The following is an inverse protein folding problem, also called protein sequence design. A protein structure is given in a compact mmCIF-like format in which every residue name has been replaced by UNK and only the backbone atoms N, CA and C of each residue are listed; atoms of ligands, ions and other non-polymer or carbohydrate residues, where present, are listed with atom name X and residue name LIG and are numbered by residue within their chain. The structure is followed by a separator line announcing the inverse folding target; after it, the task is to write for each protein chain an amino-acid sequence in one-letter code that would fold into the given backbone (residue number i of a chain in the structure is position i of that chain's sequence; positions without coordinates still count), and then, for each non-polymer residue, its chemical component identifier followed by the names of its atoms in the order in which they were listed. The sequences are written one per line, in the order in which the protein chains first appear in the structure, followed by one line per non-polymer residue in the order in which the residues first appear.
data_IF_362064832216
#
_entry.id   IF_362064832216
#
_cell.length_a   1.000
_cell.length_b   1.000
_cell.length_c   1.000
_cell.angle_alpha   90.00
_cell.angle_beta   90.00
_cell.angle_gamma   90.00
#
_symmetry.space_group_name_H-M   'P 1'
#
loop_
_entity.id
_entity.type
_entity.pdbx_description
1 polymer ?
#
# COMPACT_ATOMS: atom_id res chain seq x y z
N UNK A 1 -14.90 -10.26 -8.45
CA UNK A 1 -13.75 -11.42 -7.65
C UNK A 1 -13.08 -11.87 -8.53
N UNK A 2 -11.68 -12.23 -8.57
CA UNK A 2 -11.09 -12.69 -9.88
C UNK A 2 -9.90 -12.11 -10.74
N UNK A 3 -10.03 -10.07 -10.45
CA UNK A 3 -9.46 -9.61 -11.37
C UNK A 3 -7.77 -9.54 -10.87
N UNK A 4 -6.90 -10.09 -11.43
CA UNK A 4 -5.48 -10.48 -11.91
C UNK A 4 -4.74 -9.41 -11.58
N UNK A 5 -3.54 -9.08 -10.83
CA UNK A 5 -2.80 -8.12 -11.22
C UNK A 5 -1.15 -8.58 -11.50
N UNK A 6 -0.47 -8.22 -11.93
CA UNK A 6 1.33 -8.18 -12.25
C UNK A 6 1.70 -7.17 -11.74
N UNK A 7 2.99 -7.24 -11.13
CA UNK A 7 3.50 -6.41 -10.89
C UNK A 7 5.20 -6.58 -10.87
N UNK A 8 5.97 -6.31 -10.85
CA UNK A 8 7.16 -5.78 -10.87
C UNK A 8 7.54 -5.09 -9.56
N UNK A 9 8.43 -5.54 -8.38
CA UNK A 9 8.64 -4.74 -7.54
C UNK A 9 10.28 -4.73 -7.44
N UNK A 10 10.87 -3.59 -7.39
CA UNK A 10 12.11 -3.54 -7.52
C UNK A 10 12.84 -2.95 -6.12
N UNK A 11 13.69 -3.60 -5.66
CA UNK A 11 14.21 -3.32 -4.14
C UNK A 11 15.59 -2.96 -4.34
N UNK A 12 15.48 -1.56 -3.69
CA UNK A 12 16.36 -0.42 -4.06
C UNK A 12 17.18 0.04 -5.63
N UNK A 13 15.89 0.88 -6.35
CA UNK A 13 16.02 0.81 -7.31
C UNK A 13 17.62 2.06 -8.10
N UNK A 14 18.12 2.64 -6.70
CA UNK A 14 18.92 3.35 -6.99
C UNK A 14 20.38 2.87 -7.32
N UNK A 15 20.61 1.33 -6.83
CA UNK A 15 21.23 0.39 -6.60
C UNK A 15 21.51 -0.09 -8.20
N UNK A 16 23.08 -0.27 -8.63
CA UNK A 16 24.09 -0.64 -9.37
C UNK A 16 23.26 -2.36 -9.85
N UNK A 17 22.90 -2.93 -8.86
CA UNK A 17 21.92 -4.24 -8.66
C UNK A 17 21.20 -4.57 -8.17
N UNK A 18 19.59 -3.25 -8.25
CA UNK A 18 18.63 -3.56 -7.60
C UNK A 18 17.91 -5.41 -7.93
N UNK A 19 17.85 -5.42 -6.88
CA UNK A 19 16.99 -6.45 -6.48
C UNK A 19 15.42 -6.80 -7.07
N UNK A 20 14.66 -7.50 -8.32
CA UNK A 20 13.54 -7.41 -8.89
C UNK A 20 12.97 -8.89 -8.83
N UNK A 21 11.93 -8.64 -8.64
CA UNK A 21 10.96 -9.90 -8.61
C UNK A 21 9.65 -9.42 -8.88
N UNK A 22 8.91 -10.67 -9.25
CA UNK A 22 7.52 -10.26 -9.53
C UNK A 22 6.53 -11.08 -9.15
N UNK A 23 5.50 -10.28 -8.93
CA UNK A 23 4.51 -11.23 -8.02
C UNK A 23 3.15 -10.75 -8.77
N UNK A 24 1.71 -11.98 -8.20
CA UNK A 24 0.76 -11.48 -9.12
C UNK A 24 -0.23 -10.95 -6.94
N UNK A 25 -1.01 -10.52 -8.07
CA UNK A 25 -2.44 -9.99 -7.06
C UNK A 25 -3.56 -10.59 -7.24
N UNK A 26 -4.35 -11.14 -6.89
CA UNK A 26 -5.62 -11.36 -6.84
C UNK A 26 -6.57 -10.97 -5.84
N UNK A 27 -7.76 -10.19 -5.94
CA UNK A 27 -9.00 -9.95 -5.55
C UNK A 27 -9.56 -11.30 -4.99
N UNK A 28 -9.78 -11.37 -4.18
CA UNK A 28 -9.89 -13.05 -3.48
C UNK A 28 -11.70 -12.38 -3.12
N UNK A 29 -12.01 -11.33 -3.06
CA UNK A 29 -13.70 -10.75 -2.38
C UNK A 29 -13.69 -9.32 -2.03
N UNK A 30 -14.32 -9.10 -2.31
CA UNK A 30 -15.23 -7.50 -2.01
C UNK A 30 -16.48 -7.55 -1.20
N UNK A 31 -16.25 -6.57 -0.31
CA UNK A 31 -17.29 -6.68 0.84
C UNK A 31 -17.11 -5.20 1.44
N UNK A 32 -18.18 -4.21 0.41
CA UNK A 32 -18.67 -2.96 0.47
C UNK A 32 -16.92 -2.19 0.13
N UNK A 33 -16.88 -1.43 0.43
CA UNK A 33 -15.63 -0.50 0.09
C UNK A 33 -13.99 -1.59 0.66
N UNK A 34 -14.36 -3.21 1.28
CA UNK A 34 -12.89 -3.54 1.57
C UNK A 34 -12.66 -4.33 0.87
N UNK A 35 -11.29 -4.67 0.37
CA UNK A 35 -10.83 -5.59 -1.08
C UNK A 35 -9.78 -6.64 -0.34
N UNK A 36 -10.24 -7.93 -0.34
CA UNK A 36 -9.12 -8.75 0.30
C UNK A 36 -8.45 -8.77 -1.04
N UNK A 37 -7.12 -8.99 -1.33
CA UNK A 37 -5.65 -8.94 -2.00
C UNK A 37 -5.01 -10.58 -1.28
N UNK A 38 -4.96 -11.41 -2.62
CA UNK A 38 -4.02 -12.16 -2.22
C UNK A 38 -2.62 -12.29 -2.85
N UNK A 39 -1.50 -12.28 -2.65
CA UNK A 39 -0.14 -11.29 -3.56
C UNK A 39 0.64 -13.12 -3.09
N UNK A 40 1.09 -13.65 -4.90
CA UNK A 40 1.97 -14.62 -4.45
C UNK A 40 3.51 -13.95 -5.64
N UNK A 41 4.40 -14.69 -5.18
CA UNK A 41 5.23 -14.43 -6.57
C UNK A 41 4.90 -15.69 -7.75
N UNK A 42 5.26 -15.24 -8.79
CA UNK A 42 5.38 -15.23 -10.06
C UNK A 42 5.94 -16.76 -10.55
N UNK A 43 7.53 -16.52 -10.11
CA UNK A 43 8.19 -17.71 -9.94
C UNK A 43 9.34 -17.86 -8.94
N UNK A 44 9.60 -18.87 -8.27
CA UNK A 44 10.24 -19.18 -6.90
C UNK A 44 10.06 -19.55 -5.98
N UNK A 45 10.39 -19.47 -4.92
CA UNK A 45 9.55 -19.40 -2.95
C UNK A 45 9.36 -18.29 -2.64
N UNK A 46 8.22 -17.49 -2.24
CA UNK A 46 8.05 -16.29 -1.48
C UNK A 46 6.81 -15.81 -0.30
N UNK A 47 6.96 -14.96 -0.13
CA UNK A 47 6.06 -15.11 0.83
C UNK A 47 4.58 -14.69 0.21
N UNK A 48 3.47 -15.64 0.36
CA UNK A 48 2.24 -15.52 0.26
C UNK A 48 1.86 -14.15 1.63
N UNK A 49 0.73 -13.57 0.94
CA UNK A 49 0.08 -12.41 1.97
C UNK A 49 -1.19 -12.36 1.78
N UNK A 50 -1.79 -12.34 2.16
CA UNK A 50 -3.51 -12.15 2.63
C UNK A 50 -3.44 -11.00 3.31
N UNK A 51 -4.24 -10.08 2.49
CA UNK A 51 -4.13 -8.63 3.02
C UNK A 51 -5.76 -8.13 2.56
N UNK A 52 -6.50 -7.14 3.76
CA UNK A 52 -7.43 -6.86 3.51
C UNK A 52 -7.54 -5.06 3.69
N UNK A 53 -7.91 -4.14 2.21
CA UNK A 53 -7.86 -3.30 2.09
C UNK A 53 -9.44 -2.65 2.01
N UNK A 54 -8.78 -1.21 3.06
CA UNK A 54 -9.95 -0.47 2.91
C UNK A 54 -10.19 0.74 1.97
N UNK A 55 -10.63 0.68 0.30
CA UNK A 55 -10.84 1.68 -0.04
C UNK A 55 -9.25 1.99 -0.52
N UNK A 56 -8.43 1.29 -0.97
CA UNK A 56 -7.30 0.55 -1.84
C UNK A 56 -6.34 0.92 -0.69
N UNK A 57 -6.07 1.56 0.41
CA UNK A 57 -4.80 2.38 1.20
C UNK A 57 -5.26 1.66 2.32
N UNK A 58 -5.98 1.84 3.09
CA UNK A 58 -6.09 1.82 4.42
C UNK A 58 -5.97 0.25 4.63
N UNK A 59 -5.43 -0.38 5.17
CA UNK A 59 -4.77 -1.81 5.61
C UNK A 59 -5.97 -2.30 6.75
N UNK A 60 -7.08 -3.07 6.94
CA UNK A 60 -7.48 -3.41 7.81
C UNK A 60 -7.28 -4.63 8.80
N UNK A 61 -6.80 -5.86 7.77
CA UNK A 61 -6.61 -7.05 8.69
C UNK A 61 -5.49 -7.75 7.25
N UNK A 62 -4.71 -8.65 7.90
CA UNK A 62 -3.80 -9.44 7.49
C UNK A 62 -4.17 -10.55 7.51
N UNK A 63 -3.66 -12.01 6.47
CA UNK A 63 -3.51 -13.40 7.04
C UNK A 63 -2.90 -14.15 7.85
N UNK A 64 -2.27 -13.02 8.62
CA UNK A 64 -1.13 -13.66 9.90
C UNK A 64 -2.20 -12.87 11.69
N UNK A 65 -3.38 -12.81 11.69
CA UNK A 65 -4.05 -12.42 12.68
C UNK A 65 -3.99 -11.31 12.77
N UNK A 66 -3.62 -10.14 11.81
CA UNK A 66 -3.39 -8.42 12.71
C UNK A 66 -4.69 -7.52 11.73
N UNK A 67 -4.80 -7.00 13.04
CA UNK A 67 -6.51 -6.30 12.50
C UNK A 67 -5.35 -4.69 12.66
N UNK A 68 -6.38 -3.72 11.78
CA UNK A 68 -5.36 -2.40 11.88
C UNK A 68 -7.32 -1.19 12.71
N UNK A 69 -7.14 -0.82 13.81
CA UNK A 69 -8.74 -0.08 13.66
C UNK A 69 -8.15 1.37 13.58
N UNK A 70 -8.69 1.72 12.92
CA UNK A 70 -8.40 3.72 12.88
C UNK A 70 -10.34 4.50 12.35
N UNK A 71 -9.95 5.87 12.74
CA UNK A 71 -11.19 6.04 12.42
C UNK A 71 -11.55 6.34 10.89
N UNK A 72 -12.39 5.39 10.79
CA UNK A 72 -13.10 5.80 9.41
C UNK A 72 -13.44 7.14 9.05
N UNK A 73 -14.64 7.82 9.92
CA UNK A 73 -14.96 8.57 9.19
C UNK A 73 -13.46 9.91 8.94
N UNK A 74 -12.43 9.82 9.15
CA UNK A 74 -11.10 10.69 9.08
C UNK A 74 -11.03 10.17 7.77
N UNK A 75 -10.63 9.08 7.58
CA UNK A 75 -10.01 8.41 6.21
C UNK A 75 -10.92 8.67 5.20
N UNK A 76 -12.27 8.72 5.85
CA UNK A 76 -13.05 8.92 4.09
C UNK A 76 -13.02 10.63 3.56
N UNK A 77 -12.64 11.32 4.47
CA UNK A 77 -12.45 12.84 3.89
C UNK A 77 -11.41 12.61 2.70
N UNK A 78 -10.46 11.84 2.62
CA UNK A 78 -9.74 11.48 1.45
C UNK A 78 -10.81 11.77 0.00
N UNK A 79 -12.23 10.96 0.34
CA UNK A 79 -12.75 10.83 -1.21
C UNK A 79 -13.70 11.55 -1.24
N UNK A 80 -14.45 11.76 -2.17
CA UNK A 80 -13.64 11.25 -3.68
C UNK A 80 -12.37 11.88 -3.96
N UNK A 81 -11.21 11.49 -4.32
CA UNK A 81 -9.86 11.88 -4.66
C UNK A 81 -9.38 12.96 -5.06
N UNK A 82 -9.93 14.12 -4.43
CA UNK A 82 -9.46 15.46 -5.40
C UNK A 82 -8.45 16.08 -4.67
N UNK A 83 -7.63 17.05 -5.40
CA UNK A 83 -6.55 17.86 -5.26
C UNK A 83 -6.92 18.51 -4.35
N UNK A 84 -5.61 18.12 -3.05
CA UNK A 84 -5.70 19.02 -1.52
C UNK A 84 -6.61 18.46 -0.72
N UNK A 85 -7.55 17.48 -0.66
CA UNK A 85 -8.08 16.45 0.36
C UNK A 85 -6.89 15.69 0.87
N UNK A 86 -7.35 15.57 2.59
CA UNK A 86 -6.09 15.23 3.29
C UNK A 86 -6.93 14.21 4.33
N UNK A 87 -6.52 13.39 4.45
CA UNK A 87 -6.44 12.22 6.14
C UNK A 87 -5.59 12.01 7.57
N UNK A 88 -6.01 12.13 8.74
CA UNK A 88 -4.53 12.18 9.45
C UNK A 88 -5.66 11.41 11.01
N UNK A 89 -5.14 10.65 11.31
CA UNK A 89 -5.39 9.41 11.92
C UNK A 89 -4.61 8.93 12.61
N UNK A 90 -4.83 8.24 13.88
CA UNK A 90 -4.31 7.25 14.27
C UNK A 90 -4.94 6.27 13.94
N UNK A 91 -3.73 4.77 13.55
CA UNK A 91 -4.21 3.82 12.94
C UNK A 91 -3.23 2.47 14.49
N UNK A 92 -4.34 2.10 15.00
CA UNK A 92 -4.14 0.78 15.90
C UNK A 92 -3.69 -0.67 15.74
N UNK A 93 -2.60 -1.05 15.44
CA UNK A 93 -2.46 -2.62 15.35
C UNK A 93 -2.86 -3.40 16.26
N UNK A 94 -3.87 -4.20 16.18
CA UNK A 94 -4.49 -5.48 17.12
C UNK A 94 -4.20 -7.05 16.64
N UNK A 95 -3.43 -7.38 18.00
CA UNK A 95 -2.99 -9.01 17.40
C UNK A 95 -3.29 -9.66 18.94
N UNK A 96 -4.14 -10.84 18.48
CA UNK A 96 -4.63 -11.44 19.67
C UNK A 96 -5.17 -10.44 20.77
N UNK A 97 -5.97 -9.92 20.27
CA UNK A 97 -7.07 -8.91 21.19
C UNK A 97 -6.06 -7.79 21.90
N UNK A 98 -4.83 -7.81 21.51
CA UNK A 98 -4.08 -6.89 22.00
C UNK A 98 -3.53 -5.67 20.84
N UNK A 99 -3.67 -4.34 21.55
CA UNK A 99 -2.87 -3.12 20.80
C UNK A 99 -1.48 -3.56 21.16
N UNK A 100 -0.56 -3.81 19.76
CA UNK A 100 0.77 -3.85 19.87
C UNK A 100 1.86 -3.20 19.12
N UNK A 101 0.51 -2.38 18.52
CA UNK A 101 1.38 -0.71 17.69
C UNK A 101 0.21 0.46 17.55
N UNK A 102 1.09 1.32 17.08
CA UNK A 102 -0.25 2.63 17.44
C UNK A 102 1.05 3.29 16.11
N UNK A 103 0.57 3.93 15.09
CA UNK A 103 1.09 4.68 13.92
C UNK A 103 0.22 5.93 13.47
N UNK A 104 0.93 6.91 13.46
CA UNK A 104 0.25 8.32 13.22
C UNK A 104 0.18 8.36 11.89
N UNK A 105 -0.79 8.27 10.75
CA UNK A 105 -0.84 8.27 9.12
C UNK A 105 -1.69 9.33 9.36
N UNK A 106 -0.87 10.16 7.76
CA UNK A 106 -1.42 11.23 6.82
C UNK A 106 -1.35 10.41 5.76
N UNK A 107 -2.69 11.02 4.68
CA UNK A 107 -2.82 11.31 3.35
C UNK A 107 -2.86 12.14 2.79
N UNK A 108 -2.75 12.78 1.42
CA UNK A 108 -2.99 13.95 0.92
C UNK A 108 -2.83 13.61 -0.68
N UNK A 109 -3.53 13.86 -1.28
CA UNK A 109 -4.11 13.59 -3.00
C UNK A 109 -3.18 15.30 -3.27
N UNK A 110 -2.54 14.81 -3.95
CA UNK A 110 -1.69 15.89 -4.97
C UNK A 110 -1.71 16.06 -5.84
N UNK A 111 -2.62 15.45 -6.73
CA UNK A 111 -3.38 16.14 -8.02
C UNK A 111 -3.77 14.85 -9.15
N UNK A 112 -3.47 14.81 -10.59
CA UNK A 112 -3.71 13.89 -10.91
C UNK A 112 -2.72 14.08 -12.67
N UNK A 113 -2.48 12.79 -12.81
CA UNK A 113 -1.85 13.02 -13.95
C UNK A 113 -2.14 11.38 -15.17
N UNK A 114 -1.22 11.73 -16.46
CA UNK A 114 -1.02 10.22 -17.45
C UNK A 114 0.40 9.63 -16.73
N UNK A 115 -0.47 7.84 -15.90
CA UNK A 115 0.53 6.97 -15.35
C UNK A 115 0.94 6.53 -16.87
N UNK A 116 2.71 6.26 -17.19
CA UNK A 116 2.68 5.59 -18.52
C UNK A 116 3.37 4.16 -17.58
N UNK A 117 3.12 3.40 -17.64
CA UNK A 117 3.06 1.78 -17.41
C UNK A 117 3.45 1.22 -18.35
N UNK A 118 4.41 -0.44 -18.43
CA UNK A 118 4.36 -1.02 -19.06
C UNK A 118 2.98 -1.91 -18.98
N UNK A 119 2.25 -1.74 -18.17
CA UNK A 119 0.49 -2.56 -18.43
C UNK A 119 -0.40 -1.46 -19.42
N UNK A 120 0.34 -0.05 -19.58
CA UNK A 120 -0.65 1.14 -20.66
C UNK A 120 -0.25 2.34 -20.07
N UNK A 121 -0.94 3.11 -20.76
CA UNK A 121 -1.71 4.46 -20.03
C UNK A 121 -2.56 4.80 -19.48
N UNK A 122 -2.30 5.27 -17.84
CA UNK A 122 -3.25 5.32 -17.19
C UNK A 122 -4.07 6.50 -16.64
N UNK A 123 -5.04 7.30 -16.66
CA UNK A 123 -4.96 8.40 -15.70
C UNK A 123 -5.37 8.09 -14.00
N UNK A 124 -4.49 9.20 -13.58
CA UNK A 124 -4.27 8.46 -12.16
C UNK A 124 -4.28 10.12 -11.11
N UNK A 125 -4.61 9.55 -10.06
CA UNK A 125 -4.60 10.32 -8.50
C UNK A 125 -3.44 10.10 -8.04
N UNK A 126 -2.53 11.01 -7.75
CA UNK A 126 -0.88 10.81 -6.63
C UNK A 126 -1.77 11.20 -5.77
N UNK A 127 -1.36 10.07 -4.69
CA UNK A 127 -1.99 10.02 -3.19
C UNK A 127 -0.51 9.89 -2.31
N UNK A 128 0.32 10.83 -1.43
CA UNK A 128 1.65 11.15 -0.98
C UNK A 128 0.74 10.37 0.71
N UNK A 129 1.63 9.31 1.24
CA UNK A 129 0.99 8.39 2.56
C UNK A 129 2.18 8.77 3.28
N UNK A 130 2.15 9.06 4.87
CA UNK A 130 3.14 8.90 5.91
C UNK A 130 2.91 8.36 6.61
N UNK A 131 3.47 7.24 7.39
CA UNK A 131 3.15 6.38 8.44
C UNK A 131 4.22 6.42 9.70
N UNK A 132 4.04 7.07 10.58
CA UNK A 132 5.19 7.66 11.89
C UNK A 132 4.37 6.41 12.90
N UNK A 133 5.89 5.78 13.37
CA UNK A 133 5.49 4.99 14.57
C UNK A 133 5.57 5.86 15.78
N UNK A 134 4.28 5.66 16.54
CA UNK A 134 3.87 6.52 17.57
C UNK A 134 4.38 5.68 19.12
N UNK A 135 4.17 3.85 18.82
CA UNK A 135 4.27 2.89 19.38
C UNK A 135 4.74 1.39 18.97
N UNK A 136 5.38 1.00 19.56
CA UNK A 136 5.62 -0.81 18.78
C UNK A 136 6.44 -1.32 19.45
N UNK A 137 6.49 -2.58 18.76
CA UNK A 137 7.73 -4.12 19.37
C UNK A 137 8.34 -3.31 19.39
N UNK A 138 9.81 -3.56 20.20
CA UNK A 138 10.88 -3.20 20.18
C UNK A 138 11.85 -3.77 19.10
N UNK A 139 11.16 -5.10 18.38
CA UNK A 139 11.84 -5.75 17.43
C UNK A 139 11.64 -4.59 15.90
N UNK A 140 10.89 -3.83 16.07
CA UNK A 140 10.57 -3.77 14.67
C UNK A 140 11.95 -2.19 14.27
N UNK A 141 12.00 -2.91 12.73
CA UNK A 141 13.12 -1.82 12.18
C UNK A 141 12.82 -0.75 11.52
N UNK A 142 11.96 -0.07 11.48
CA UNK A 142 11.57 1.06 11.21
C UNK A 142 10.66 1.72 11.55
N UNK A 143 10.40 3.11 11.43
CA UNK A 143 9.91 4.03 12.30
C UNK A 143 9.25 5.30 11.03
N UNK A 144 9.15 5.33 10.07
CA UNK A 144 8.78 6.08 9.39
C UNK A 144 8.91 5.33 7.53
N UNK A 145 7.62 5.49 7.98
CA UNK A 145 7.16 4.88 5.80
C UNK A 145 6.60 6.19 5.47
N UNK A 146 7.19 6.48 4.01
CA UNK A 146 6.63 7.73 2.87
C UNK A 146 6.49 6.55 1.78
N UNK A 147 5.51 6.70 1.47
CA UNK A 147 4.44 6.20 0.21
C UNK A 147 4.53 7.34 -0.85
N UNK A 148 4.37 7.48 -2.04
CA UNK A 148 4.00 7.55 -3.07
C UNK A 148 3.11 6.81 -4.19
N UNK A 149 1.93 6.90 -4.07
CA UNK A 149 0.78 6.33 -4.41
C UNK A 149 0.24 6.37 -5.54
N UNK A 150 0.36 6.12 -6.93
CA UNK A 150 -0.63 6.70 -8.04
C UNK A 150 -1.98 5.66 -8.19
N UNK A 151 -3.31 5.96 -8.06
CA UNK A 151 -4.76 5.42 -7.48
C UNK A 151 -4.93 5.66 -9.21
N UNK A 152 -5.70 4.46 -10.09
CA UNK A 152 -5.97 4.13 -10.93
C UNK A 152 -7.75 4.36 -10.93
N UNK A 153 -8.52 5.26 -10.73
CA UNK A 153 -10.34 4.52 -10.21
C UNK A 153 -10.39 3.38 -11.05
N UNK A 154 -10.10 3.46 -12.45
CA UNK A 154 -10.77 2.01 -13.97
C UNK A 154 -10.54 1.06 -12.52
N UNK A 155 -9.35 0.93 -12.33
CA UNK A 155 -9.38 -0.53 -10.99
C UNK A 155 -9.56 -0.48 -9.65
N UNK A 156 -9.62 0.49 -9.20
CA UNK A 156 -10.14 0.86 -7.60
C UNK A 156 -8.75 0.45 -7.10
N UNK A 157 -7.74 0.42 -7.61
CA UNK A 157 -5.95 0.41 -7.06
C UNK A 157 -4.99 1.36 -7.43
N UNK A 158 -3.64 1.35 -6.66
CA UNK A 158 -2.71 1.71 -6.96
C UNK A 158 -1.59 1.20 -7.81
N UNK A 159 -1.61 1.39 -9.20
CA UNK A 159 -0.70 0.80 -10.24
C UNK A 159 0.67 1.25 -10.00
N UNK A 160 0.98 2.24 -9.35
CA UNK A 160 2.33 2.52 -9.13
C UNK A 160 2.42 2.92 -7.56
N UNK A 161 3.65 2.38 -7.13
CA UNK A 161 3.70 2.53 -5.17
C UNK A 161 5.53 2.43 -5.68
N UNK A 162 5.53 3.84 -4.47
CA UNK A 162 7.27 4.21 -4.50
C UNK A 162 7.10 4.41 -2.87
N UNK A 163 7.92 3.63 -2.43
CA UNK A 163 7.98 3.14 -0.80
C UNK A 163 9.21 3.76 -0.44
N UNK A 164 9.53 4.79 0.89
CA UNK A 164 10.85 4.77 1.65
C UNK A 164 10.26 4.75 2.75
N UNK A 165 11.40 3.81 3.33
CA UNK A 165 11.26 3.17 4.46
C UNK A 165 12.50 3.96 5.10
N UNK A 166 12.00 4.31 6.50
CA UNK A 166 13.13 4.70 7.72
C UNK A 166 13.10 4.22 8.98
N UNK A 167 14.58 4.27 9.66
CA UNK A 167 14.82 3.57 10.69
C UNK A 167 16.02 4.95 11.69
N UNK A 168 15.27 5.20 12.17
CA UNK A 168 16.18 6.64 13.62
C UNK A 168 16.87 7.69 12.38
N UNK A 169 15.87 8.07 11.61
CA UNK A 169 16.80 8.90 10.20
C UNK A 169 17.45 8.50 8.76
N UNK A 170 17.51 7.13 9.39
CA UNK A 170 17.95 6.74 7.88
C UNK A 170 17.43 5.50 7.22
N UNK A 171 17.45 5.84 6.27
CA UNK A 171 16.84 4.93 4.93
C UNK A 171 17.43 3.77 5.04
N UNK A 172 16.65 2.70 5.46
CA UNK A 172 16.42 1.48 5.25
C UNK A 172 15.91 0.80 4.43
N UNK A 173 15.37 0.89 3.47
CA UNK A 173 14.39 0.49 2.20
C UNK A 173 13.90 1.57 1.22
N UNK A 174 14.03 1.37 0.24
CA UNK A 174 13.80 1.83 -1.00
C UNK A 174 12.69 0.86 -1.96
N UNK A 175 11.30 1.03 -2.31
CA UNK A 175 10.69 0.13 -3.23
C UNK A 175 9.79 0.39 -4.18
N UNK A 176 10.14 0.38 -5.38
CA UNK A 176 9.36 0.14 -5.97
C UNK A 176 8.27 -0.78 -6.76
N UNK A 177 6.85 -0.62 -6.83
CA UNK A 177 5.94 -1.57 -7.02
C UNK A 177 5.12 -0.84 -8.51
N UNK A 178 5.48 -2.14 -9.81
CA UNK A 178 4.87 -1.09 -10.82
C UNK A 178 4.16 -2.52 -11.82
N UNK A 179 2.68 -2.59 -11.90
CA UNK A 179 2.02 -3.04 -12.63
C UNK A 179 2.47 -3.48 -14.06
N UNK A 180 2.76 -4.54 -14.60
CA UNK A 180 3.36 -5.12 -16.18
C UNK A 180 2.26 -5.66 -16.46
N UNK A 181 0.89 -5.79 -15.91
CA UNK A 181 -0.47 -6.65 -16.52
C UNK A 181 -1.38 -6.05 -15.44
N UNK A 182 -2.15 -6.10 -16.38
CA UNK A 182 -3.79 -5.39 -15.48
C UNK A 182 -4.78 -6.25 -16.14
N UNK A 183 -5.90 -6.64 -15.64
CA UNK A 183 -6.85 -7.45 -16.06
C UNK A 183 -7.38 -6.74 -17.22
N UNK A 184 -7.88 -7.46 -18.22
CA UNK A 184 -8.69 -6.99 -19.54
C UNK A 184 -10.10 -6.61 -18.98
#
# INVERSE_FOLDING_TARGET
SGAVFTYRITYNPDSKTPDISHHRYRVKSIAGDDVRWFREPVQGKGPIQDVTLHRAFAQVADGKGWRFDFDLAQYDKLWPLKQGNEANYVVEGVKDGKTVMRLQSSYCVRGTKVLKLPAGDFPAHLVDITQKVLDGPKTMKWDLVEVQAWYVPEFGTALLMEDRISYKGKLVLLRRREAVEVPN
#
